data_IF_441695320958
#
_entry.id   IF_441695320958
#
_cell.length_a   1.000
_cell.length_b   1.000
_cell.length_c   1.000
_cell.angle_alpha   90.00
_cell.angle_beta   90.00
_cell.angle_gamma   90.00
#
_symmetry.space_group_name_H-M   'P 1'
#
loop_
_entity.id
_entity.type
_entity.pdbx_description
1 polymer ?
#
# COMPACT_ATOMS: atom_id res chain seq x y z
N UNK A 1 25.19 18.73 4.44
CA UNK A 1 24.72 18.23 3.38
C UNK A 1 23.34 19.06 2.52
N UNK A 2 23.98 19.18 0.94
CA UNK A 2 22.54 19.55 0.17
C UNK A 2 21.96 18.52 -0.22
N UNK A 3 20.38 19.21 -0.44
CA UNK A 3 19.72 17.65 -0.81
C UNK A 3 20.32 17.01 -1.70
N UNK A 4 21.35 17.59 -2.91
CA UNK A 4 21.69 16.83 -4.18
C UNK A 4 22.68 16.05 -3.81
N UNK A 5 24.00 16.52 -2.74
CA UNK A 5 24.64 15.43 -2.25
C UNK A 5 24.22 14.44 -1.46
N UNK A 6 23.01 14.44 -0.28
CA UNK A 6 21.96 13.67 0.04
C UNK A 6 21.73 12.59 -0.93
N UNK A 7 21.03 13.09 -1.63
CA UNK A 7 20.42 12.20 -2.54
C UNK A 7 22.06 11.48 -3.94
N UNK A 8 22.69 11.82 -4.15
CA UNK A 8 23.62 11.56 -4.51
C UNK A 8 24.20 10.07 -3.83
N UNK A 9 24.81 10.53 -2.56
CA UNK A 9 25.67 9.43 -1.68
C UNK A 9 24.20 7.79 -1.29
N UNK A 10 23.05 8.67 -1.38
CA UNK A 10 21.95 7.44 -1.11
C UNK A 10 21.66 6.36 -2.23
N UNK A 11 21.64 7.25 -3.10
CA UNK A 11 21.77 6.41 -4.96
C UNK A 11 22.82 5.73 -4.94
N UNK A 12 24.07 6.08 -4.59
CA UNK A 12 25.06 4.93 -4.42
C UNK A 12 25.05 3.80 -3.92
N UNK A 13 24.77 3.87 -2.61
CA UNK A 13 24.31 3.02 -1.40
C UNK A 13 23.31 2.02 -2.39
N UNK A 14 22.35 2.60 -2.71
CA UNK A 14 21.75 1.55 -3.28
C UNK A 14 20.96 0.74 -4.33
N UNK A 15 21.84 1.29 -5.29
CA UNK A 15 22.14 1.15 -6.43
C UNK A 15 22.41 -0.82 -6.89
N UNK A 16 23.10 -0.97 -6.08
CA UNK A 16 23.51 -2.93 -5.85
C UNK A 16 22.35 -3.56 -5.21
N UNK A 17 21.08 -2.81 -4.61
CA UNK A 17 20.19 -3.62 -4.35
C UNK A 17 18.85 -2.91 -4.45
N UNK A 18 18.54 -1.70 -5.62
CA UNK A 18 17.58 -1.68 -5.90
C UNK A 18 17.37 -1.25 -7.19
N UNK A 19 16.52 -1.77 -8.46
CA UNK A 19 16.73 -1.14 -9.88
C UNK A 19 16.16 0.50 -9.71
N UNK A 20 15.88 0.77 -8.66
CA UNK A 20 15.24 2.15 -8.58
C UNK A 20 15.47 2.92 -7.53
N UNK A 21 16.95 2.42 -7.13
CA UNK A 21 17.83 3.30 -6.38
C UNK A 21 17.68 4.74 -5.85
N UNK A 22 17.58 5.86 -7.26
CA UNK A 22 17.17 7.30 -7.63
C UNK A 22 15.79 7.72 -6.42
N UNK A 23 14.91 6.80 -6.79
CA UNK A 23 13.71 6.84 -6.90
C UNK A 23 13.49 6.96 -4.91
N UNK A 24 14.10 5.55 -4.62
CA UNK A 24 13.85 4.74 -3.43
C UNK A 24 14.75 6.05 -2.52
N UNK A 25 15.84 6.80 -2.62
CA UNK A 25 16.15 7.63 -2.54
C UNK A 25 16.09 9.17 -2.02
N UNK A 26 14.82 9.77 -2.93
CA UNK A 26 13.84 10.53 -3.16
C UNK A 26 12.63 10.50 -2.12
N UNK A 27 11.92 9.31 -2.53
CA UNK A 27 10.94 8.96 -1.49
C UNK A 27 11.02 8.70 0.03
N UNK A 28 12.65 8.48 -0.05
CA UNK A 28 12.43 8.64 1.95
C UNK A 28 13.12 10.21 2.53
N UNK A 29 14.05 10.84 1.47
CA UNK A 29 14.45 11.75 2.01
C UNK A 29 12.67 12.88 1.82
N UNK A 30 11.85 12.53 1.25
CA UNK A 30 10.58 13.56 0.91
C UNK A 30 9.73 13.16 2.00
N UNK A 31 9.61 12.02 2.47
CA UNK A 31 9.26 11.30 4.16
C UNK A 31 9.83 12.55 5.18
N UNK A 32 11.18 12.36 4.78
CA UNK A 32 12.04 13.27 6.53
C UNK A 32 11.57 14.69 6.13
N UNK A 33 11.47 15.46 5.12
CA UNK A 33 11.32 17.03 4.67
C UNK A 33 9.30 17.36 5.15
N UNK A 34 8.80 15.94 5.06
CA UNK A 34 6.93 16.36 4.50
C UNK A 34 7.13 16.88 3.49
N UNK A 35 7.94 16.75 2.15
CA UNK A 35 7.30 17.36 0.65
C UNK A 35 6.76 16.50 -0.19
N UNK A 36 6.22 17.35 -1.25
CA UNK A 36 6.35 16.24 -2.57
C UNK A 36 7.56 16.11 -3.19
N UNK A 37 7.90 14.84 -3.86
CA UNK A 37 8.72 14.06 -4.30
C UNK A 37 9.32 15.54 -5.39
N UNK A 38 8.41 15.98 -6.36
CA UNK A 38 8.57 16.79 -7.40
C UNK A 38 9.54 18.60 -6.89
N UNK A 39 9.02 18.64 -5.02
CA UNK A 39 9.89 19.66 -4.38
C UNK A 39 11.37 19.24 -4.42
N UNK A 40 11.12 17.66 -3.53
CA UNK A 40 12.56 17.82 -3.30
C UNK A 40 13.43 17.45 -4.67
N UNK A 41 13.31 17.23 -5.76
CA UNK A 41 13.73 17.18 -7.00
C UNK A 41 14.20 18.33 -7.38
N UNK A 42 13.29 19.80 -7.37
CA UNK A 42 13.28 21.18 -7.40
C UNK A 42 14.90 21.76 -6.97
N UNK A 43 14.32 20.91 -5.18
CA UNK A 43 14.95 22.10 -4.25
C UNK A 43 16.21 21.63 -3.92
N UNK A 44 17.32 21.23 -5.01
CA UNK A 44 18.27 20.77 -4.93
C UNK A 44 19.75 21.13 -4.22
N UNK A 45 19.61 22.65 -3.72
CA UNK A 45 20.83 23.03 -3.07
C UNK A 45 20.07 23.68 -1.57
N UNK A 46 19.14 22.68 -1.32
CA UNK A 46 18.54 23.56 0.17
C UNK A 46 19.50 22.46 0.84
N UNK A 47 19.70 22.87 2.05
CA UNK A 47 21.03 22.35 2.99
C UNK A 47 20.28 21.84 4.23
N UNK A 48 20.47 20.10 4.43
CA UNK A 48 19.51 19.07 5.53
C UNK A 48 20.00 19.59 6.95
N UNK A 49 19.16 20.29 7.75
CA UNK A 49 19.59 19.98 9.22
C UNK A 49 20.28 18.90 9.86
N UNK A 50 21.48 18.56 10.86
CA UNK A 50 21.79 17.66 11.06
C UNK A 50 20.72 16.32 11.86
N UNK A 51 19.83 17.08 12.19
CA UNK A 51 18.56 15.90 12.28
C UNK A 51 17.89 15.32 11.19
N UNK A 52 17.98 15.84 9.88
CA UNK A 52 17.75 15.56 9.05
C UNK A 52 18.36 14.55 8.44
N UNK A 53 19.77 15.10 8.26
CA UNK A 53 21.20 13.48 7.64
C UNK A 53 20.70 12.54 8.23
N UNK A 54 20.60 13.09 9.79
CA UNK A 54 20.32 11.77 10.91
C UNK A 54 18.94 10.63 10.30
N UNK A 55 17.92 11.46 10.32
CA UNK A 55 16.95 10.52 9.99
C UNK A 55 16.85 9.99 8.84
N UNK A 56 17.62 10.60 7.67
CA UNK A 56 17.64 9.85 6.23
C UNK A 56 18.86 9.06 6.58
N UNK A 57 20.05 9.25 6.92
CA UNK A 57 21.13 8.16 6.77
C UNK A 57 20.18 6.80 7.73
N UNK A 58 19.41 6.57 8.76
CA UNK A 58 18.74 5.71 8.99
C UNK A 58 17.87 4.74 8.44
N UNK A 59 17.20 5.73 7.53
CA UNK A 59 16.00 5.19 6.55
C UNK A 59 16.69 4.42 5.32
N UNK A 60 18.24 5.07 5.08
CA UNK A 60 18.65 4.46 3.93
C UNK A 60 19.50 3.54 4.18
N UNK A 61 19.92 3.21 5.36
CA UNK A 61 20.49 2.35 5.91
C UNK A 61 19.87 1.02 6.00
N UNK A 62 18.46 1.44 6.52
CA UNK A 62 17.33 0.22 6.68
C UNK A 62 17.04 -0.12 5.28
N UNK A 63 17.10 0.93 4.31
CA UNK A 63 16.72 0.33 2.79
C UNK A 63 17.93 -0.61 1.98
N UNK A 64 19.23 -0.17 2.04
CA UNK A 64 19.97 -1.07 2.56
C UNK A 64 19.92 -2.06 2.90
N UNK A 65 19.57 -2.59 3.30
CA UNK A 65 19.46 -3.94 3.71
C UNK A 65 17.72 -4.83 3.60
N UNK A 66 17.44 -4.11 2.41
CA UNK A 66 16.52 -4.56 1.65
C UNK A 66 15.07 -4.20 2.16
N UNK A 67 14.78 -3.75 3.43
CA UNK A 67 13.59 -3.37 3.84
C UNK A 67 12.75 -2.41 2.99
N UNK A 68 11.45 -3.07 2.53
CA UNK A 68 10.64 -1.87 1.19
C UNK A 68 10.50 -0.38 1.45
N UNK A 69 10.69 0.33 0.81
CA UNK A 69 10.43 1.83 1.02
C UNK A 69 8.92 2.46 1.09
N UNK A 70 7.98 1.58 1.06
CA UNK A 70 6.79 1.79 1.82
C UNK A 70 6.41 1.66 3.11
N UNK A 71 7.21 0.71 3.71
CA UNK A 71 7.13 0.10 4.85
C UNK A 71 8.42 1.19 5.91
N UNK A 72 9.26 1.61 5.52
CA UNK A 72 9.87 2.69 5.81
C UNK A 72 8.95 3.93 6.21
N UNK A 73 8.08 4.44 4.72
CA UNK A 73 7.60 5.56 4.64
C UNK A 73 6.26 5.21 5.65
N UNK A 74 5.43 3.98 5.98
CA UNK A 74 4.54 3.78 6.65
C UNK A 74 3.08 3.93 5.92
N UNK A 75 3.29 4.28 4.85
CA UNK A 75 2.38 5.13 3.49
C UNK A 75 2.34 4.69 2.51
N UNK A 76 1.53 4.15 1.44
CA UNK A 76 1.87 3.82 0.35
C UNK A 76 0.25 4.05 -0.45
N UNK A 77 0.43 5.28 -2.12
CA UNK A 77 -0.37 5.03 -2.76
C UNK A 77 -1.36 4.12 -3.29
N UNK A 78 -2.06 4.11 -3.57
CA UNK A 78 -2.94 3.34 -4.57
C UNK A 78 -4.52 3.38 -4.64
N UNK A 79 -4.63 3.59 -5.86
CA UNK A 79 -6.31 4.07 -6.57
C UNK A 79 -6.43 5.65 -6.43
N UNK A 80 -5.45 5.98 -6.23
CA UNK A 80 -5.72 7.52 -5.62
C UNK A 80 -5.82 7.84 -4.05
N UNK A 81 -5.72 6.69 -3.54
CA UNK A 81 -5.85 6.48 -2.02
C UNK A 81 -4.44 6.54 -1.57
N UNK A 82 -4.13 6.78 -0.44
CA UNK A 82 -3.09 7.17 0.61
C UNK A 82 -2.88 6.18 1.72
N UNK A 83 -2.50 4.61 1.56
CA UNK A 83 -3.08 3.60 2.40
C UNK A 83 -1.61 3.14 3.23
N UNK A 84 -2.01 3.28 5.06
CA UNK A 84 -1.11 2.73 5.97
C UNK A 84 -0.71 1.57 5.50
N UNK A 85 0.70 1.31 5.39
CA UNK A 85 1.30 -0.11 5.38
C UNK A 85 2.12 -0.35 5.99
N UNK A 86 2.66 -1.60 6.50
CA UNK A 86 3.61 -1.83 7.40
C UNK A 86 3.99 -3.76 7.12
N UNK A 87 4.82 -4.70 7.85
CA UNK A 87 5.00 -5.67 7.47
C UNK A 87 4.09 -6.80 7.74
N UNK A 88 2.53 -6.01 8.11
CA UNK A 88 1.44 -7.12 8.20
C UNK A 88 0.44 -7.35 6.86
N UNK A 89 0.87 -6.40 6.16
CA UNK A 89 0.20 -6.54 4.78
C UNK A 89 1.26 -6.29 3.53
N UNK A 90 0.93 -7.06 2.67
CA UNK A 90 1.02 -6.65 1.37
C UNK A 90 0.88 -5.04 0.65
N UNK A 91 2.28 -4.83 0.46
CA UNK A 91 2.05 -3.33 -0.43
C UNK A 91 1.54 -3.34 -1.90
N UNK A 92 0.04 -2.21 -1.76
CA UNK A 92 -0.81 -2.43 -2.95
C UNK A 92 -0.03 -2.19 -4.18
N UNK A 93 0.28 -3.11 -5.85
CA UNK A 93 0.38 -3.08 -6.63
C UNK A 93 -0.14 -2.43 -7.51
N UNK A 94 0.62 -1.43 -8.58
CA UNK A 94 -0.19 -0.92 -9.46
C UNK A 94 -1.13 -1.32 -10.63
N UNK A 95 -0.67 -2.99 -10.55
CA UNK A 95 -1.67 -4.16 -11.01
C UNK A 95 -3.02 -4.70 -10.78
N UNK A 96 -3.03 -4.32 -9.37
CA UNK A 96 -4.04 -4.50 -8.68
C UNK A 96 -4.83 -3.52 -8.78
N UNK A 97 -4.90 -2.74 -9.48
CA UNK A 97 -5.68 -1.04 -9.43
C UNK A 97 -6.70 -1.86 -11.06
N UNK A 98 -6.26 -2.57 -11.77
CA UNK A 98 -6.87 -3.02 -13.20
C UNK A 98 -7.99 -3.91 -12.45
N UNK A 99 -7.36 -4.46 -11.09
CA UNK A 99 -8.49 -5.34 -10.62
C UNK A 99 -9.51 -4.86 -9.84
N UNK A 100 -9.55 -3.74 -9.72
CA UNK A 100 -10.20 -2.14 -9.03
C UNK A 100 -11.19 -1.75 -9.97
N UNK A 101 -10.62 -1.76 -11.13
CA UNK A 101 -11.48 -1.20 -12.69
C UNK A 101 -12.42 -1.97 -13.06
N UNK A 102 -12.51 -3.27 -13.27
CA UNK A 102 -12.74 -4.51 -13.72
C UNK A 102 -14.13 -4.49 -12.84
N UNK A 103 -14.14 -4.94 -11.29
CA UNK A 103 -14.54 -5.08 -10.48
C UNK A 103 -15.66 -3.31 -10.20
N UNK A 104 -15.67 -2.29 -10.46
CA UNK A 104 -16.20 -1.28 -10.83
C UNK A 104 -17.07 -1.34 -12.18
N UNK A 105 -16.31 -1.76 -13.43
CA UNK A 105 -17.08 -2.46 -14.62
C UNK A 105 -18.44 -2.82 -14.03
N UNK A 106 -18.32 -3.92 -13.86
CA UNK A 106 -19.16 -5.21 -13.22
C UNK A 106 -20.16 -4.86 -12.11
N UNK A 107 -20.01 -3.86 -11.15
CA UNK A 107 -20.74 -3.07 -10.18
C UNK A 107 -21.78 -2.13 -10.88
N UNK A 108 -21.24 -1.65 -11.96
CA UNK A 108 -22.20 -1.09 -12.93
C UNK A 108 -24.06 -1.50 -12.83
N UNK A 109 -23.77 -2.92 -13.39
CA UNK A 109 -24.78 -3.86 -13.13
C UNK A 109 -25.54 -3.88 -12.52
N UNK A 110 -25.32 -3.14 -11.60
CA UNK A 110 -26.47 -3.02 -10.03
C UNK A 110 -26.63 -1.45 -9.93
N UNK A 111 -26.62 -0.63 -10.72
CA UNK A 111 -26.51 0.77 -10.54
C UNK A 111 -28.02 0.81 -10.14
N UNK A 112 -28.34 1.39 -9.17
CA UNK A 112 -29.67 2.15 -8.75
C UNK A 112 -30.18 0.63 -7.79
N UNK A 113 -29.63 -0.34 -6.77
CA UNK A 113 -29.99 -0.78 -6.33
C UNK A 113 -28.48 -1.17 -4.98
N UNK A 114 -29.00 -1.72 -3.91
CA UNK A 114 -27.73 -2.03 -2.67
C UNK A 114 -27.31 -3.33 -3.53
N UNK A 115 -25.85 -3.00 -3.06
CA UNK A 115 -24.91 -4.05 -3.86
C UNK A 115 -24.30 -4.88 -2.54
N UNK A 116 -23.84 -5.84 -2.69
CA UNK A 116 -23.19 -6.64 -1.69
C UNK A 116 -21.74 -7.17 -2.18
N UNK A 117 -20.27 -6.82 -1.97
CA UNK A 117 -19.30 -6.90 -2.39
C UNK A 117 -18.34 -8.01 -1.42
N UNK A 118 -17.50 -8.82 -1.65
CA UNK A 118 -16.59 -9.52 -0.89
C UNK A 118 -15.48 -9.12 -1.45
N UNK A 119 -14.34 -8.48 -0.50
CA UNK A 119 -12.60 -8.59 -0.76
C UNK A 119 -11.93 -9.72 -0.02
N UNK A 120 -11.83 -10.94 -0.59
CA UNK A 120 -11.18 -11.88 -0.09
C UNK A 120 -9.59 -11.91 -0.03
N UNK A 121 -9.20 -11.84 1.64
CA UNK A 121 -7.36 -11.68 1.43
C UNK A 121 -7.49 -9.95 1.31
N UNK A 122 -8.48 -9.22 2.06
CA UNK A 122 -8.09 -7.81 1.70
C UNK A 122 -7.08 -7.29 1.96
N UNK A 123 -5.81 -7.77 3.30
CA UNK A 123 -5.15 -6.92 3.08
C UNK A 123 -4.89 -5.73 3.89
N UNK A 124 -4.39 -4.28 3.47
CA UNK A 124 -4.57 -3.42 3.68
C UNK A 124 -5.77 -2.88 3.58
N UNK A 125 -6.63 -3.52 3.18
CA UNK A 125 -7.82 -2.99 2.46
C UNK A 125 -8.16 -2.32 1.13
N UNK A 126 -7.00 -2.06 0.13
CA UNK A 126 -6.92 -1.37 -0.33
C UNK A 126 -8.02 -1.34 -1.50
N UNK A 127 -8.43 -2.49 -2.46
CA UNK A 127 -9.04 -2.90 -2.79
C UNK A 127 -11.10 -2.37 -2.68
N UNK A 128 -11.27 -3.08 -1.17
CA UNK A 128 -12.41 -2.86 -0.59
C UNK A 128 -12.52 -1.48 -0.44
N UNK A 129 -11.59 -0.65 -0.22
CA UNK A 129 -11.83 0.79 0.42
C UNK A 129 -11.88 1.29 -1.07
N UNK A 130 -11.15 1.40 -2.09
CA UNK A 130 -11.39 1.45 -3.81
C UNK A 130 -12.74 1.43 -4.43
N UNK A 131 -13.26 0.34 -4.03
CA UNK A 131 -14.92 -0.04 -4.38
C UNK A 131 -15.91 0.76 -3.40
N UNK A 132 -15.88 0.67 -2.32
CA UNK A 132 -16.89 1.64 -1.21
C UNK A 132 -16.67 2.58 -1.59
N UNK A 133 -15.71 3.14 -2.27
CA UNK A 133 -15.79 5.23 -2.60
C UNK A 133 -16.47 4.94 -4.03
N UNK A 134 -15.93 4.32 -4.57
CA UNK A 134 -16.35 4.62 -5.96
C UNK A 134 -17.86 4.11 -6.34
N UNK A 135 -18.67 2.91 -5.37
CA UNK A 135 -19.94 2.60 -5.49
C UNK A 135 -20.39 2.84 -4.00
N UNK A 136 -21.28 4.36 -3.96
CA UNK A 136 -21.89 4.38 -2.75
C UNK A 136 -22.71 3.75 -2.11
N UNK A 137 -23.59 2.74 -2.91
CA UNK A 137 -24.63 1.97 -2.59
C UNK A 137 -23.82 0.62 -2.60
N UNK A 138 -22.81 0.04 -2.19
CA UNK A 138 -22.21 -0.94 -1.52
C UNK A 138 -22.08 -0.80 0.01
N UNK A 139 -22.05 -2.00 -0.03
CA UNK A 139 -21.56 -2.50 1.55
C UNK A 139 -20.97 -3.89 1.15
N UNK A 140 -19.32 -3.45 1.75
CA UNK A 140 -18.00 -4.36 1.72
C UNK A 140 -18.17 -5.38 2.94
N UNK A 141 -17.66 -6.62 2.31
CA UNK A 141 -17.01 -7.35 3.42
C UNK A 141 -15.48 -7.79 3.11
N UNK A 142 -14.78 -7.10 3.66
CA UNK A 142 -12.90 -7.62 3.45
C UNK A 142 -12.73 -8.50 4.43
N UNK A 143 -12.48 -9.72 3.96
CA UNK A 143 -12.21 -10.74 4.66
C UNK A 143 -10.58 -11.13 4.47
N UNK A 144 -10.01 -11.23 5.83
CA UNK A 144 -8.58 -11.70 6.03
C UNK A 144 -8.56 -12.83 7.11
N UNK A 145 -7.59 -14.02 6.46
CA UNK A 145 -7.15 -14.97 8.13
C UNK A 145 -6.11 -14.15 8.76
N UNK A 146 -5.66 -13.25 8.39
CA UNK A 146 -4.89 -12.71 9.34
C UNK A 146 -5.82 -11.25 9.94
N UNK A 147 -5.94 -11.48 11.42
CA UNK A 147 -6.16 -10.32 12.72
C UNK A 147 -5.07 -9.19 11.97
N UNK A 148 -4.16 -9.13 12.43
CA UNK A 148 -3.12 -8.23 12.04
C UNK A 148 -3.18 -7.36 11.12
N UNK A 149 -3.37 -8.65 9.66
CA UNK A 149 -3.80 -7.28 8.47
C UNK A 149 -5.33 -6.30 8.41
N UNK A 150 -6.36 -7.50 9.39
CA UNK A 150 -7.81 -6.47 9.24
C UNK A 150 -6.94 -5.23 10.03
N UNK A 151 -6.29 -5.47 11.63
CA UNK A 151 -5.48 -4.37 12.15
C UNK A 151 -5.18 -3.31 11.18
N UNK A 152 -4.53 -2.95 10.18
CA UNK A 152 -4.35 -2.22 9.20
C UNK A 152 -5.57 -1.93 8.22
N UNK A 153 -5.71 -3.04 8.07
CA UNK A 153 -7.13 -2.24 7.42
C UNK A 153 -8.18 -1.60 7.51
N UNK A 154 -8.57 -1.69 9.35
CA UNK A 154 -9.28 -0.80 10.08
C UNK A 154 -8.81 0.48 10.15
N UNK A 155 -7.64 0.74 10.19
CA UNK A 155 -6.89 2.04 10.53
C UNK A 155 -6.81 2.75 8.29
N UNK A 156 -6.99 2.06 7.95
CA UNK A 156 -7.35 2.76 6.23
C UNK A 156 -8.97 2.96 6.39
N UNK A 157 -9.74 1.68 6.89
CA UNK A 157 -10.83 1.86 6.94
C UNK A 157 -11.71 2.83 7.31
N UNK A 158 -11.11 3.13 8.71
CA UNK A 158 -11.56 4.39 9.73
C UNK A 158 -11.07 5.86 8.90
N UNK A 159 -9.62 5.58 8.18
CA UNK A 159 -8.51 6.82 7.42
C UNK A 159 -10.01 7.50 6.36
N UNK A 160 -10.96 6.92 6.03
CA UNK A 160 -11.78 7.30 4.51
C UNK A 160 -13.22 7.59 4.79
N UNK A 161 -13.86 6.96 6.58
CA UNK A 161 -14.61 7.23 6.71
C UNK A 161 -16.24 6.49 6.39
N UNK A 162 -15.38 4.93 6.09
CA UNK A 162 -15.98 3.90 5.85
C UNK A 162 -16.21 2.68 6.58
N UNK A 163 -16.29 3.36 7.66
CA UNK A 163 -16.72 1.78 8.83
C UNK A 163 -18.01 1.33 8.95
N UNK A 164 -18.92 2.42 8.50
CA UNK A 164 -20.21 1.99 8.54
C UNK A 164 -20.45 1.24 7.12
N UNK A 165 -19.69 1.00 5.95
CA UNK A 165 -20.05 0.44 5.05
C UNK A 165 -18.95 -0.49 4.71
N UNK A 166 -17.81 -0.85 4.96
CA UNK A 166 -16.75 -2.08 5.33
C UNK A 166 -16.62 -2.60 6.42
N UNK A 167 -17.08 -3.96 6.15
CA UNK A 167 -17.44 -4.39 7.62
C UNK A 167 -16.03 -5.87 7.25
N UNK A 168 -14.89 -5.81 8.91
CA UNK A 168 -14.05 -6.68 8.40
C UNK A 168 -14.14 -7.78 9.07
N UNK A 169 -14.29 -9.03 8.59
CA UNK A 169 -14.20 -10.09 8.72
C UNK A 169 -12.75 -11.41 9.36
N UNK A 170 -12.81 -11.82 9.65
CA UNK A 170 -11.66 -12.63 10.24
C UNK A 170 -12.13 -13.58 10.13
N UNK A 171 -11.14 -14.87 9.21
CA UNK A 171 -11.75 -16.21 8.68
C UNK A 171 -10.91 -16.37 7.47
N UNK A 172 -11.29 -17.90 7.03
CA UNK A 172 -10.66 -18.37 5.56
C UNK A 172 -11.56 -18.60 4.76
N UNK A 173 -11.02 -17.47 3.69
CA UNK A 173 -11.83 -17.54 2.71
C UNK A 173 -13.40 -16.93 2.05
N UNK A 174 -14.29 -17.89 2.23
CA UNK A 174 -15.70 -17.36 2.44
C UNK A 174 -16.35 -17.56 3.47
N UNK A 175 -15.54 -18.19 4.52
CA UNK A 175 -16.15 -19.10 5.21
C UNK A 175 -16.79 -17.87 6.50
N UNK A 176 -16.68 -16.67 6.45
CA UNK A 176 -17.23 -15.64 7.48
C UNK A 176 -18.25 -14.83 6.86
N UNK A 177 -18.57 -15.16 5.54
CA UNK A 177 -19.51 -14.13 4.82
C UNK A 177 -20.93 -14.94 5.68
N UNK A 178 -21.87 -13.55 5.88
CA UNK A 178 -23.27 -13.71 6.52
C UNK A 178 -23.85 -14.39 5.78
N UNK A 179 -24.10 -14.44 4.30
CA UNK A 179 -24.75 -15.06 3.22
C UNK A 179 -24.30 -14.56 1.88
N UNK A 180 -24.74 -14.90 0.80
CA UNK A 180 -24.67 -14.95 -0.40
C UNK A 180 -24.26 -13.03 -0.76
N UNK A 181 -23.13 -12.74 -1.60
CA UNK A 181 -22.98 -11.59 -2.08
C UNK A 181 -22.84 -11.47 -3.68
N UNK A 182 -23.16 -10.01 -4.49
CA UNK A 182 -23.26 -10.02 -5.76
C UNK A 182 -22.09 -10.03 -5.90
N UNK A 183 -20.82 -9.46 -5.90
CA UNK A 183 -19.92 -9.90 -6.40
C UNK A 183 -18.28 -9.94 -5.67
N UNK A 184 -17.63 -10.94 -6.00
CA UNK A 184 -16.49 -12.06 -5.38
C UNK A 184 -15.36 -10.88 -5.90
N UNK A 185 -14.17 -10.57 -4.97
CA UNK A 185 -12.67 -9.79 -5.86
C UNK A 185 -11.71 -10.50 -4.65
N UNK A 186 -10.53 -10.75 -5.05
CA UNK A 186 -9.38 -11.13 -4.38
C UNK A 186 -8.41 -11.23 -5.32
N UNK A 187 -7.54 -10.67 -4.71
CA UNK A 187 -5.87 -10.64 -4.98
C UNK A 187 -5.25 -11.87 -4.34
N UNK A 188 -5.37 -12.98 -4.25
CA UNK A 188 -5.27 -14.42 -3.47
C UNK A 188 -3.53 -14.11 -3.67
N UNK A 189 -2.61 -14.66 -2.68
CA UNK A 189 -1.06 -15.35 -3.19
C UNK A 189 -1.20 -16.01 -4.07
N UNK A 190 -0.45 -15.89 -5.18
CA UNK A 190 -0.35 -16.94 -6.49
C UNK A 190 1.16 -17.01 -6.44
N UNK A 191 2.11 -16.87 -5.96
CA UNK A 191 3.25 -17.25 -6.16
C UNK A 191 3.58 -18.36 -5.76
N UNK A 192 4.33 -19.49 -6.81
CA UNK A 192 5.01 -20.48 -6.56
C UNK A 192 6.15 -20.14 -5.50
N UNK A 193 6.40 -20.57 -4.37
CA UNK A 193 7.63 -20.08 -3.28
C UNK A 193 8.69 -20.89 -3.68
N UNK A 194 9.14 -21.29 -4.53
CA UNK A 194 10.46 -22.16 -5.49
C UNK A 194 10.76 -20.86 -6.51
N UNK A 195 9.78 -19.64 -6.93
CA UNK A 195 10.51 -19.36 -8.49
C UNK A 195 10.81 -17.60 -7.87
N UNK A 196 10.55 -17.58 -6.58
CA UNK A 196 10.44 -15.81 -5.89
C UNK A 196 12.16 -15.30 -5.05
N UNK A 197 12.42 -14.38 -5.99
CA UNK A 197 13.94 -14.01 -5.21
C UNK A 197 13.68 -13.76 -3.54
N UNK A 198 14.69 -14.32 -2.84
CA UNK A 198 14.54 -14.25 -1.56
C UNK A 198 14.56 -13.26 -0.88
N UNK A 199 15.01 -12.14 -1.20
CA UNK A 199 14.39 -10.27 -1.50
C UNK A 199 12.83 -10.19 -1.39
N UNK A 200 12.31 -10.37 -2.25
CA UNK A 200 10.94 -10.23 -2.47
C UNK A 200 10.47 -11.27 -1.64
N UNK A 201 10.78 -13.01 -1.36
CA UNK A 201 9.65 -13.80 -0.29
C UNK A 201 10.27 -13.17 1.10
N UNK A 202 10.84 -11.80 2.04
CA UNK A 202 10.81 -11.71 2.92
C UNK A 202 9.44 -10.42 2.99
N UNK A 203 8.64 -10.22 2.07
CA UNK A 203 7.93 -9.08 1.94
C UNK A 203 6.94 -8.92 1.32
N UNK A 204 6.36 -10.56 0.90
CA UNK A 204 5.33 -11.04 0.39
C UNK A 204 4.69 -11.78 1.20
#
# INVERSE_FOLDING_TARGET
MTIQQALRAATARLQSISPTARLDAELLLAHILGWSRARVVAEREVVLTPAQQEAFGALVARRAAREPVAYLIGHWPFFGLDLVVDRRVLIPRPETEVLVELALAEARRYSGTQITIADIGMGSGAIAIALAIHVPNATVYGVDRSADALAVAALNVARYNLSDRVVLLEGDLLTPLPGPVDLIVSNPPYTILAEVDEGVYRYE
#
